data_IF_704012814835
#
_entry.id   IF_704012814835
#
_cell.length_a   1.000
_cell.length_b   1.000
_cell.length_c   1.000
_cell.angle_alpha   90.00
_cell.angle_beta   90.00
_cell.angle_gamma   90.00
#
_symmetry.space_group_name_H-M   'P 1'
#
loop_
_entity.id
_entity.type
_entity.pdbx_description
1 polymer ?
#
# COMPACT_ATOMS: atom_id res chain seq x y z
N UNK A 1 26.72 -50.11 -36.96
CA UNK A 1 28.01 -50.01 -37.12
C UNK A 1 28.03 -48.43 -36.86
N UNK A 2 29.98 -48.66 -36.09
CA UNK A 2 30.46 -46.72 -35.65
C UNK A 2 30.95 -46.07 -37.06
N UNK A 3 31.04 -45.12 -36.76
CA UNK A 3 32.58 -44.70 -36.95
C UNK A 3 32.65 -43.37 -35.81
N UNK A 4 33.61 -43.02 -35.19
CA UNK A 4 34.06 -41.98 -34.51
C UNK A 4 34.92 -41.36 -36.26
N UNK A 5 35.05 -40.06 -35.70
CA UNK A 5 36.16 -39.45 -36.20
C UNK A 5 36.44 -38.11 -35.56
N UNK A 6 37.98 -38.03 -35.13
CA UNK A 6 38.52 -37.14 -33.85
C UNK A 6 39.29 -36.10 -34.67
N UNK A 7 39.76 -35.06 -34.30
CA UNK A 7 40.75 -34.08 -34.10
C UNK A 7 40.79 -33.14 -35.15
N UNK A 8 40.97 -32.03 -35.18
CA UNK A 8 42.25 -31.21 -34.44
C UNK A 8 42.64 -29.87 -33.89
N UNK A 9 42.93 -29.85 -32.85
CA UNK A 9 43.63 -28.69 -32.51
C UNK A 9 44.75 -27.63 -33.23
N UNK A 10 44.85 -26.55 -33.47
CA UNK A 10 45.52 -25.78 -33.88
C UNK A 10 45.62 -24.28 -33.02
N UNK A 11 46.75 -24.52 -32.36
CA UNK A 11 46.99 -23.12 -31.67
C UNK A 11 47.97 -21.80 -32.41
N UNK A 12 47.30 -20.83 -32.60
CA UNK A 12 48.03 -19.73 -33.43
C UNK A 12 48.15 -18.50 -32.43
N UNK A 13 49.66 -18.57 -31.74
CA UNK A 13 49.94 -17.11 -31.29
C UNK A 13 49.81 -16.00 -32.26
N UNK A 14 49.64 -14.94 -32.26
CA UNK A 14 50.35 -13.97 -32.54
C UNK A 14 50.22 -13.03 -31.64
N UNK A 15 51.58 -11.65 -32.05
CA UNK A 15 51.82 -11.06 -31.02
C UNK A 15 51.39 -9.07 -31.23
N UNK A 16 51.50 -8.79 -30.27
CA UNK A 16 51.19 -7.30 -30.03
C UNK A 16 51.50 -6.20 -31.09
N UNK A 17 50.59 -5.21 -31.48
CA UNK A 17 51.07 -4.06 -31.68
C UNK A 17 50.32 -2.66 -31.35
N UNK A 18 50.76 -2.47 -30.53
CA UNK A 18 50.00 -0.96 -29.90
C UNK A 18 50.19 0.37 -30.54
N UNK A 19 49.09 0.64 -31.48
CA UNK A 19 49.07 2.09 -32.47
C UNK A 19 47.97 2.96 -30.85
N UNK A 20 48.42 3.85 -30.48
CA UNK A 20 47.91 4.74 -29.65
C UNK A 20 47.08 5.85 -30.68
N UNK A 21 46.07 6.08 -30.52
CA UNK A 21 45.14 6.76 -30.82
C UNK A 21 44.53 7.62 -29.70
N UNK A 22 45.61 8.98 -29.76
CA UNK A 22 44.89 10.34 -28.80
C UNK A 22 43.71 10.51 -29.56
N UNK A 23 42.34 10.06 -29.16
CA UNK A 23 41.05 11.01 -29.87
C UNK A 23 40.79 12.44 -28.65
N UNK A 24 40.99 13.90 -29.28
CA UNK A 24 40.70 14.82 -28.52
C UNK A 24 39.03 14.75 -28.93
N UNK A 25 38.66 14.23 -28.01
CA UNK A 25 37.08 14.47 -27.73
C UNK A 25 36.63 15.87 -27.01
N UNK A 26 36.39 16.54 -28.32
CA UNK A 26 35.58 17.87 -27.88
C UNK A 26 34.50 17.26 -26.76
N UNK A 27 34.44 18.06 -25.50
CA UNK A 27 33.27 17.95 -24.67
C UNK A 27 32.57 19.00 -24.82
N UNK A 28 31.22 18.65 -25.68
CA UNK A 28 30.14 19.44 -25.92
C UNK A 28 29.52 20.03 -24.17
N UNK A 29 29.85 20.59 -23.62
CA UNK A 29 29.21 21.59 -22.62
C UNK A 29 27.71 21.65 -22.96
N UNK A 30 26.82 20.17 -22.22
CA UNK A 30 25.50 20.46 -21.76
C UNK A 30 24.95 21.28 -21.48
N UNK A 31 24.55 22.12 -21.58
CA UNK A 31 23.63 23.30 -20.66
C UNK A 31 22.80 22.69 -20.34
N UNK A 32 22.82 22.27 -18.63
CA UNK A 32 21.06 21.86 -17.91
C UNK A 32 20.13 23.09 -18.45
N UNK A 33 19.26 22.46 -19.21
CA UNK A 33 17.53 22.37 -19.75
C UNK A 33 17.13 23.22 -18.38
N UNK A 34 16.95 24.74 -18.56
CA UNK A 34 16.51 25.04 -17.15
C UNK A 34 14.61 25.45 -17.41
N UNK A 35 13.99 23.68 -17.57
CA UNK A 35 12.88 24.48 -17.33
C UNK A 35 12.29 22.84 -16.36
N UNK A 36 13.62 22.18 -16.05
CA UNK A 36 12.74 21.35 -14.95
C UNK A 36 12.00 21.82 -13.71
N UNK A 37 10.66 21.62 -13.43
CA UNK A 37 9.87 21.83 -12.48
C UNK A 37 10.33 21.34 -11.04
N UNK A 38 10.36 22.61 -10.04
CA UNK A 38 11.00 21.64 -9.17
C UNK A 38 9.95 20.35 -8.70
N UNK A 39 10.83 19.20 -8.31
CA UNK A 39 10.70 18.34 -7.88
C UNK A 39 10.27 18.81 -6.62
N UNK A 40 9.04 18.80 -5.76
CA UNK A 40 9.05 18.91 -4.62
C UNK A 40 9.75 17.95 -3.71
N UNK A 41 10.61 18.41 -2.71
CA UNK A 41 11.41 18.00 -2.10
C UNK A 41 10.00 17.63 -0.91
N UNK A 42 10.11 16.61 -0.39
CA UNK A 42 9.35 15.85 0.67
C UNK A 42 9.98 16.95 2.00
N UNK A 43 9.14 17.38 2.62
CA UNK A 43 9.92 18.17 4.06
C UNK A 43 10.00 16.97 5.06
N UNK A 44 11.06 16.58 5.54
CA UNK A 44 11.44 15.28 6.42
C UNK A 44 10.33 15.95 7.67
N UNK A 45 9.92 14.88 8.02
CA UNK A 45 8.78 14.76 9.05
C UNK A 45 9.57 15.05 9.91
N UNK A 46 9.19 15.57 11.06
CA UNK A 46 9.65 16.05 12.13
C UNK A 46 9.62 15.17 13.43
N UNK A 47 10.19 14.31 13.95
CA UNK A 47 10.48 13.41 14.73
C UNK A 47 9.36 13.80 16.28
N UNK A 48 8.44 12.83 16.00
CA UNK A 48 7.72 12.79 17.12
C UNK A 48 8.40 12.40 18.27
N UNK A 49 8.14 13.06 19.06
CA UNK A 49 8.89 13.10 20.48
C UNK A 49 7.95 11.71 21.37
N UNK A 50 9.00 11.11 22.05
CA UNK A 50 8.30 9.36 22.84
C UNK A 50 7.41 9.24 23.62
N UNK A 51 6.94 11.06 24.15
CA UNK A 51 6.00 11.23 25.54
C UNK A 51 4.99 11.68 24.14
N UNK A 52 4.21 11.65 23.60
CA UNK A 52 3.30 12.20 23.02
C UNK A 52 2.33 11.44 23.21
N UNK A 53 1.30 11.20 23.94
CA UNK A 53 0.01 9.76 23.93
C UNK A 53 -0.69 10.69 22.83
N UNK A 54 -1.09 9.16 22.20
CA UNK A 54 -2.23 9.47 20.99
C UNK A 54 -3.52 10.38 21.24
N UNK A 55 -3.49 11.69 20.69
CA UNK A 55 -4.74 12.68 21.13
C UNK A 55 -6.27 11.91 20.93
N UNK A 56 -6.96 11.25 21.69
CA UNK A 56 -8.22 10.64 21.20
C UNK A 56 -9.32 11.31 20.35
N UNK A 57 -9.29 12.22 20.27
CA UNK A 57 -9.96 13.76 19.70
C UNK A 57 -9.70 13.80 18.56
N UNK A 58 -8.18 13.28 18.04
CA UNK A 58 -7.45 13.55 16.70
C UNK A 58 -8.71 12.66 15.73
N UNK A 59 -9.13 13.20 14.73
CA UNK A 59 -9.72 12.60 13.86
C UNK A 59 -8.96 11.46 13.02
N UNK A 60 -7.62 12.02 13.10
CA UNK A 60 -6.79 10.79 11.81
C UNK A 60 -6.98 9.46 12.56
N UNK A 61 -7.05 9.57 14.26
CA UNK A 61 -6.81 8.32 15.22
C UNK A 61 -8.53 7.68 15.65
N UNK A 62 -9.00 8.04 14.55
CA UNK A 62 -10.72 7.59 14.96
C UNK A 62 -10.92 5.33 14.89
N UNK A 63 -10.64 5.32 15.50
CA UNK A 63 -10.78 3.79 15.86
C UNK A 63 -12.24 2.71 15.23
N UNK A 64 -12.13 2.30 13.81
CA UNK A 64 -13.43 1.44 13.57
C UNK A 64 -12.58 0.51 13.32
N UNK A 65 -13.39 -0.82 14.14
CA UNK A 65 -13.07 -2.18 14.54
C UNK A 65 -14.41 -3.06 14.55
N UNK A 66 -14.53 -4.52 14.88
CA UNK A 66 -15.62 -5.13 15.46
C UNK A 66 -15.96 -4.50 16.96
N UNK A 67 -15.23 -3.81 17.88
CA UNK A 67 -15.47 -3.41 18.86
C UNK A 67 -15.68 -2.21 18.99
N UNK A 68 -14.76 -1.53 18.22
CA UNK A 68 -15.18 0.32 18.13
C UNK A 68 -16.40 0.25 16.50
N UNK A 69 -17.46 0.82 16.63
CA UNK A 69 -18.39 1.15 15.32
C UNK A 69 -17.90 2.28 15.11
N UNK A 70 -18.49 2.60 14.32
CA UNK A 70 -18.14 3.82 13.27
C UNK A 70 -18.90 5.31 14.07
N UNK A 71 -18.70 6.10 14.78
CA UNK A 71 -19.23 7.16 15.40
C UNK A 71 -20.90 6.91 15.10
N UNK A 72 -22.15 7.73 15.68
CA UNK A 72 -23.02 7.85 15.12
C UNK A 72 -23.56 9.09 14.60
N UNK A 73 -23.76 9.07 13.56
CA UNK A 73 -24.01 10.14 12.68
C UNK A 73 -22.78 10.28 12.17
N UNK A 74 -21.03 9.59 11.91
CA UNK A 74 -20.26 10.04 10.84
C UNK A 74 -20.28 10.86 9.83
N UNK A 75 -20.30 11.46 9.31
CA UNK A 75 -19.83 11.30 7.49
C UNK A 75 -18.91 12.50 7.10
N UNK A 76 -18.01 11.82 6.12
CA UNK A 76 -16.66 11.77 5.87
C UNK A 76 -17.36 13.21 4.67
N UNK A 77 -16.22 14.38 4.98
CA UNK A 77 -15.99 15.60 3.75
C UNK A 77 -15.83 14.70 2.59
N UNK A 78 -16.53 13.95 1.73
CA UNK A 78 -15.53 13.51 0.52
C UNK A 78 -15.28 13.97 -0.29
N UNK A 79 -14.40 13.71 -0.96
CA UNK A 79 -13.66 14.32 -2.30
C UNK A 79 -13.36 13.36 -3.24
N UNK A 80 -13.47 14.03 -4.62
CA UNK A 80 -12.97 12.89 -5.98
C UNK A 80 -11.66 12.39 -5.97
N UNK A 81 -10.95 11.43 -6.17
CA UNK A 81 -9.71 10.90 -6.27
C UNK A 81 -9.77 9.87 -7.82
N UNK A 82 -8.88 9.62 -8.27
CA UNK A 82 -8.55 8.85 -9.61
C UNK A 82 -9.90 7.91 -9.45
N UNK A 83 -10.27 7.66 -10.87
CA UNK A 83 -10.71 6.91 -11.66
C UNK A 83 -12.77 6.88 -10.83
N UNK A 84 -12.64 7.75 -10.07
CA UNK A 84 -14.52 7.89 -9.80
C UNK A 84 -14.13 7.35 -7.94
N UNK A 85 -12.95 6.86 -7.60
CA UNK A 85 -12.96 6.80 -5.93
C UNK A 85 -13.40 8.06 -5.76
N UNK A 86 -13.63 7.60 -4.04
CA UNK A 86 -13.90 9.38 -2.92
C UNK A 86 -12.90 8.52 -1.50
N UNK A 87 -12.26 9.96 -1.24
CA UNK A 87 -11.63 9.94 -0.01
C UNK A 87 -12.22 11.10 0.91
N UNK A 88 -11.65 10.94 2.49
CA UNK A 88 -12.12 11.98 3.12
C UNK A 88 -11.22 13.44 2.46
N UNK A 89 -11.62 14.52 2.14
CA UNK A 89 -10.91 15.77 1.25
C UNK A 89 -9.59 16.01 2.17
N UNK A 90 -9.40 15.69 3.57
CA UNK A 90 -8.32 15.70 4.51
C UNK A 90 -6.99 15.43 4.08
N UNK A 91 -7.38 13.77 3.65
CA UNK A 91 -6.30 12.52 3.19
C UNK A 91 -6.12 12.46 1.73
N UNK A 92 -6.69 13.33 0.54
CA UNK A 92 -6.32 13.33 -0.67
C UNK A 92 -5.46 13.64 -1.18
N UNK A 93 -5.48 14.45 -0.90
CA UNK A 93 -3.91 15.20 -1.41
C UNK A 93 -2.31 13.93 -0.52
N UNK A 94 -2.34 13.25 0.22
CA UNK A 94 -1.42 12.52 0.43
C UNK A 94 -1.53 11.57 -0.31
N UNK A 95 -2.89 10.61 -0.26
CA UNK A 95 -2.92 9.77 -1.36
C UNK A 95 -2.44 9.81 -2.89
N UNK A 96 -3.20 11.04 -3.32
CA UNK A 96 -2.91 11.19 -4.81
C UNK A 96 -1.22 11.38 -4.97
N UNK A 97 -0.40 11.65 -3.81
CA UNK A 97 0.88 11.69 -3.86
C UNK A 97 1.63 10.71 -3.99
N UNK A 98 1.26 9.86 -2.39
CA UNK A 98 2.04 8.45 -2.56
C UNK A 98 1.79 7.59 -4.19
N UNK A 99 0.10 7.64 -4.85
CA UNK A 99 0.46 6.81 -6.00
C UNK A 99 1.22 7.50 -7.48
N UNK A 100 1.02 8.75 -7.53
CA UNK A 100 2.18 9.38 -8.31
C UNK A 100 3.58 9.37 -7.96
N UNK A 101 4.29 8.77 -6.75
CA UNK A 101 5.31 8.56 -6.54
C UNK A 101 5.57 6.98 -6.58
N UNK A 102 4.99 6.53 -6.12
CA UNK A 102 4.33 5.05 -6.59
C UNK A 102 4.97 4.68 -8.52
N UNK A 103 4.39 5.08 -8.95
CA UNK A 103 4.36 5.30 -10.63
C UNK A 103 5.37 5.89 -11.23
N UNK A 104 5.78 6.95 -10.33
CA UNK A 104 7.36 7.29 -10.61
C UNK A 104 8.58 5.95 -10.23
N UNK A 105 8.49 5.64 -9.26
CA UNK A 105 9.26 4.97 -8.90
C UNK A 105 9.20 3.02 -10.03
N UNK A 106 8.29 3.21 -10.82
CA UNK A 106 8.19 2.51 -12.27
C UNK A 106 7.08 1.34 -11.69
N UNK A 107 6.17 1.57 -10.64
CA UNK A 107 5.30 0.60 -10.44
C UNK A 107 4.11 0.88 -10.68
N UNK A 108 2.81 -0.40 -10.88
CA UNK A 108 1.65 0.22 -11.55
C UNK A 108 0.58 0.06 -10.68
N UNK A 109 0.28 1.17 -9.28
CA UNK A 109 -0.62 0.29 -8.58
C UNK A 109 -1.89 1.09 -8.86
N UNK A 110 -3.30 0.22 -8.77
CA UNK A 110 -4.36 0.82 -8.81
C UNK A 110 -5.18 0.96 -7.43
N UNK A 111 -5.89 1.93 -7.70
CA UNK A 111 -6.68 2.18 -6.57
C UNK A 111 -8.26 1.36 -7.11
N UNK A 112 -8.47 0.22 -6.24
CA UNK A 112 -9.58 -0.87 -6.87
C UNK A 112 -10.76 -0.39 -5.29
N UNK A 113 -10.75 0.28 -4.59
CA UNK A 113 -11.49 0.19 -3.05
C UNK A 113 -11.33 1.84 -2.25
N UNK A 114 -12.21 2.34 -2.26
CA UNK A 114 -11.72 3.38 -0.83
C UNK A 114 -13.43 4.18 -0.21
N UNK A 115 -14.24 4.99 -0.28
CA UNK A 115 -14.82 5.01 0.40
C UNK A 115 -16.22 4.47 0.45
N UNK A 116 -16.49 3.38 0.91
CA UNK A 116 -18.07 2.68 1.01
C UNK A 116 -19.45 2.99 1.55
N UNK A 117 -20.37 3.28 1.37
CA UNK A 117 -21.33 3.70 2.35
C UNK A 117 -21.81 2.55 2.99
N UNK A 118 -22.89 2.82 3.98
CA UNK A 118 -23.56 1.77 4.18
C UNK A 118 -23.89 0.16 3.70
N UNK A 119 -24.69 0.95 2.65
CA UNK A 119 -25.23 -0.02 1.83
C UNK A 119 -24.03 -0.64 0.93
N UNK A 120 -23.26 -0.63 0.50
CA UNK A 120 -22.38 -1.17 -0.26
C UNK A 120 -21.67 -1.85 0.42
N UNK A 121 -21.30 -1.53 1.87
CA UNK A 121 -20.67 -2.47 2.88
C UNK A 121 -21.85 -3.52 3.10
N UNK A 122 -22.85 -3.42 3.37
CA UNK A 122 -24.15 -4.47 3.86
C UNK A 122 -23.95 -5.48 2.37
N UNK A 123 -23.72 -5.10 1.50
CA UNK A 123 -23.53 -5.71 0.17
C UNK A 123 -22.79 -6.55 0.24
N UNK A 124 -21.29 -6.16 0.68
CA UNK A 124 -19.96 -7.08 0.04
C UNK A 124 -20.21 -7.84 1.58
N UNK A 125 -20.10 -7.39 2.24
CA UNK A 125 -20.29 -8.81 3.87
C UNK A 125 -21.43 -9.75 3.43
N UNK A 126 -23.13 -9.53 3.03
CA UNK A 126 -23.90 -10.31 2.75
C UNK A 126 -23.16 -11.48 1.43
N UNK A 127 -22.84 -10.81 0.88
CA UNK A 127 -22.53 -11.41 -0.50
C UNK A 127 -21.36 -12.82 -0.36
N UNK A 128 -20.41 -12.09 0.98
CA UNK A 128 -19.50 -13.15 1.68
C UNK A 128 -19.97 -14.53 2.10
N UNK A 129 -20.76 -13.96 3.24
CA UNK A 129 -21.90 -14.95 4.08
C UNK A 129 -22.15 -16.08 3.48
N UNK A 130 -23.20 -15.15 1.94
CA UNK A 130 -23.82 -16.47 1.35
C UNK A 130 -22.21 -17.50 0.40
N UNK A 131 -21.69 -16.85 0.06
CA UNK A 131 -20.47 -17.63 -0.46
C UNK A 131 -19.44 -18.63 0.51
N UNK A 132 -19.39 -18.33 1.84
CA UNK A 132 -19.28 -19.33 3.00
C UNK A 132 -20.43 -20.22 3.03
N UNK A 133 -22.03 -20.08 3.42
CA UNK A 133 -22.75 -20.82 2.79
C UNK A 133 -22.78 -22.02 1.90
N UNK A 134 -22.64 -21.72 0.74
CA UNK A 134 -22.66 -22.07 -0.35
C UNK A 134 -21.03 -23.42 -0.52
N UNK A 135 -19.91 -23.17 0.64
CA UNK A 135 -19.06 -23.50 0.90
C UNK A 135 -19.65 -24.90 1.62
N UNK A 136 -20.76 -24.76 2.24
CA UNK A 136 -21.06 -25.80 3.35
C UNK A 136 -20.94 -25.18 4.95
N UNK A 137 -20.62 -24.25 5.67
CA UNK A 137 -20.48 -23.51 6.09
C UNK A 137 -22.16 -23.24 6.93
N UNK A 138 -22.54 -23.34 8.42
CA UNK A 138 -23.58 -22.95 8.77
C UNK A 138 -23.64 -21.29 8.53
N UNK A 139 -25.10 -20.73 8.90
CA UNK A 139 -25.14 -19.15 9.11
C UNK A 139 -24.07 -18.51 10.06
N UNK A 140 -24.26 -19.21 10.98
CA UNK A 140 -23.30 -18.60 12.09
C UNK A 140 -21.75 -18.56 12.07
N UNK A 141 -21.25 -19.55 11.49
CA UNK A 141 -19.53 -20.09 11.09
C UNK A 141 -19.24 -19.13 9.83
N UNK A 142 -20.47 -18.90 8.73
CA UNK A 142 -20.46 -17.89 7.55
C UNK A 142 -20.32 -16.81 8.10
N UNK A 143 -21.03 -16.16 9.16
CA UNK A 143 -20.83 -14.72 9.61
C UNK A 143 -19.51 -14.65 10.36
N UNK A 144 -18.87 -15.75 10.87
CA UNK A 144 -17.75 -15.12 11.92
C UNK A 144 -16.52 -15.44 10.82
N UNK A 145 -16.61 -16.29 10.07
CA UNK A 145 -15.77 -15.98 8.62
C UNK A 145 -15.69 -15.09 7.61
N UNK A 146 -17.12 -14.89 7.46
CA UNK A 146 -17.18 -13.36 6.89
C UNK A 146 -16.23 -12.09 7.13
N UNK A 147 -16.60 -11.73 9.03
CA UNK A 147 -16.46 -11.02 9.47
C UNK A 147 -14.92 -10.48 9.47
N UNK A 148 -13.94 -11.64 9.59
CA UNK A 148 -12.67 -11.40 9.16
C UNK A 148 -12.06 -11.06 8.08
N UNK A 149 -12.66 -10.83 6.94
CA UNK A 149 -12.18 -10.85 5.59
C UNK A 149 -13.26 -9.62 5.21
N UNK A 150 -14.43 -9.37 5.44
CA UNK A 150 -14.99 -8.48 5.33
C UNK A 150 -15.73 -7.29 6.72
N UNK A 151 -15.46 -6.45 6.97
CA UNK A 151 -15.78 -5.80 7.89
C UNK A 151 -17.79 -6.14 8.25
N UNK A 152 -17.77 -6.06 9.40
CA UNK A 152 -19.49 -6.23 9.36
C UNK A 152 -19.83 -4.54 9.40
N UNK A 153 -21.02 -4.86 8.28
CA UNK A 153 -21.21 -3.03 8.43
C UNK A 153 -21.09 -2.17 9.08
N UNK A 154 -20.94 -0.80 9.28
CA UNK A 154 -20.75 -0.10 10.51
C UNK A 154 -19.39 0.21 11.62
N UNK A 155 -18.98 -1.29 11.06
CA UNK A 155 -17.24 -1.56 11.66
C UNK A 155 -16.34 -1.09 10.56
N UNK A 156 -16.27 -1.22 9.54
CA UNK A 156 -15.35 -0.64 8.01
C UNK A 156 -14.72 0.51 8.45
N UNK A 157 -13.07 0.94 8.28
CA UNK A 157 -12.79 2.12 7.93
C UNK A 157 -13.14 2.61 6.59
N UNK A 158 -13.40 2.07 5.73
CA UNK A 158 -13.59 2.56 4.26
C UNK A 158 -15.01 3.43 4.25
N UNK A 159 -15.79 3.18 5.60
CA UNK A 159 -16.68 4.14 6.02
C UNK A 159 -16.63 5.48 6.79
N UNK A 160 -15.29 5.33 7.26
CA UNK A 160 -14.71 6.48 7.59
C UNK A 160 -14.03 7.46 6.66
N UNK A 161 -13.84 7.22 5.54
CA UNK A 161 -13.48 8.01 4.09
C UNK A 161 -11.93 7.75 4.06
N UNK A 162 -11.54 7.25 4.85
CA UNK A 162 -9.44 7.14 5.37
C UNK A 162 -9.13 5.84 5.11
N UNK A 163 -9.63 4.73 4.58
CA UNK A 163 -9.43 3.50 4.21
C UNK A 163 -9.21 3.27 2.49
N UNK A 164 -8.44 2.72 2.21
CA UNK A 164 -8.42 2.85 0.66
C UNK A 164 -7.51 1.61 0.29
N UNK A 165 -7.68 0.26 -0.45
CA UNK A 165 -7.45 -0.59 -1.06
C UNK A 165 -6.80 -0.85 -2.30
N UNK A 166 -5.23 -0.72 -2.96
CA UNK A 166 -4.55 -0.74 -3.76
C UNK A 166 -3.77 -2.06 -3.85
N UNK A 167 -3.98 -2.39 -5.28
CA UNK A 167 -3.10 -3.19 -6.01
C UNK A 167 -2.19 -3.12 -7.19
N UNK A 168 -2.33 -4.35 -7.31
CA UNK A 168 -1.10 -3.67 -9.12
C UNK A 168 -1.80 -4.08 -9.80
N UNK A 169 -2.11 -3.63 -10.92
CA UNK A 169 -2.56 -4.42 -12.08
C UNK A 169 -2.41 -5.29 -12.74
N UNK A 170 -1.42 -5.84 -12.65
CA UNK A 170 -0.96 -7.06 -13.00
C UNK A 170 -1.42 -8.45 -12.49
N UNK A 171 -1.67 -7.65 -10.97
CA UNK A 171 -2.67 -8.55 -9.96
C UNK A 171 -3.82 -7.63 -9.41
N UNK A 172 -4.98 -8.33 -9.46
CA UNK A 172 -6.17 -7.53 -9.27
C UNK A 172 -6.54 -8.57 -8.16
N UNK A 173 -6.11 -9.57 -7.72
CA UNK A 173 -7.05 -10.40 -6.80
C UNK A 173 -6.52 -10.11 -5.53
N UNK A 174 -7.64 -9.49 -4.78
CA UNK A 174 -7.39 -9.36 -3.28
C UNK A 174 -7.24 -10.34 -1.93
N UNK A 175 -6.22 -11.10 -2.69
CA UNK A 175 -5.57 -12.19 -1.53
C UNK A 175 -4.00 -11.77 -1.06
N UNK A 176 -3.42 -13.11 -0.16
CA UNK A 176 -2.02 -12.56 0.32
C UNK A 176 -0.97 -12.81 -0.87
N UNK A 177 -1.10 -12.91 -2.34
CA UNK A 177 -0.36 -13.29 -3.47
C UNK A 177 0.03 -11.53 -3.50
N UNK A 178 -0.67 -10.71 -2.83
CA UNK A 178 -0.64 -9.32 -3.21
C UNK A 178 0.87 -8.36 -2.89
N UNK A 179 1.05 -9.36 -1.28
CA UNK A 179 2.88 -9.30 -0.82
C UNK A 179 3.71 -9.08 -1.61
N UNK A 180 3.88 -10.10 -2.68
CA UNK A 180 4.74 -10.78 -3.68
C UNK A 180 4.70 -9.79 -4.67
N UNK A 181 4.11 -8.52 -5.22
CA UNK A 181 3.74 -7.84 -5.70
C UNK A 181 4.50 -6.62 -5.82
N UNK A 182 5.38 -5.80 -6.79
CA UNK A 182 6.36 -4.41 -7.11
C UNK A 182 5.42 -3.41 -6.18
N UNK A 183 4.52 -3.36 -6.37
CA UNK A 183 3.49 -2.47 -6.13
C UNK A 183 3.37 -2.53 -4.27
N UNK A 184 2.88 -3.45 -3.98
CA UNK A 184 2.67 -3.35 -2.18
C UNK A 184 3.65 -3.71 -1.39
N UNK A 185 5.40 -4.21 -2.02
CA UNK A 185 6.49 -4.09 -1.68
C UNK A 185 6.97 -2.50 -1.22
N UNK A 186 6.77 -1.75 -2.60
CA UNK A 186 6.67 -0.52 -2.25
C UNK A 186 5.88 0.40 -1.30
N UNK A 187 4.92 0.04 -1.48
CA UNK A 187 3.50 0.92 -0.77
C UNK A 187 3.92 0.44 0.98
N UNK A 188 4.51 -0.83 1.38
CA UNK A 188 4.57 -1.10 2.63
C UNK A 188 6.01 -0.74 3.18
N UNK A 189 6.76 -0.24 2.23
CA UNK A 189 7.74 0.72 2.71
C UNK A 189 7.63 2.07 3.38
N UNK A 190 6.80 2.84 2.07
CA UNK A 190 6.85 4.06 1.97
C UNK A 190 5.84 4.62 1.85
N UNK A 191 4.53 4.21 2.17
CA UNK A 191 3.44 4.31 2.61
C UNK A 191 3.34 5.47 3.96
N UNK A 192 3.83 5.44 5.01
CA UNK A 192 3.73 6.07 6.54
C UNK A 192 4.56 7.47 5.54
N UNK A 193 5.47 7.11 4.63
CA UNK A 193 5.92 8.89 4.48
C UNK A 193 4.45 9.98 3.72
N UNK A 194 3.63 9.62 3.37
CA UNK A 194 2.28 10.32 3.39
C UNK A 194 0.97 9.34 4.26
N UNK A 195 1.91 9.48 5.51
CA UNK A 195 0.62 9.44 6.44
C UNK A 195 -0.07 8.26 6.50
N UNK A 196 -0.14 7.75 5.26
CA UNK A 196 -0.55 5.52 5.84
C UNK A 196 0.10 4.78 6.33
N UNK A 197 -0.81 3.67 6.55
CA UNK A 197 -0.26 2.78 7.65
C UNK A 197 -0.53 1.63 6.85
N UNK A 198 0.10 0.30 6.92
CA UNK A 198 -0.22 -1.27 6.05
C UNK A 198 -1.22 -1.51 7.46
N UNK A 199 -2.56 -1.40 7.49
CA UNK A 199 -3.83 -1.53 8.30
C UNK A 199 -3.62 -2.72 9.20
N UNK A 200 -4.01 -4.17 8.36
CA UNK A 200 -4.18 -5.49 8.92
C UNK A 200 -2.58 -6.12 8.37
N UNK A 201 -1.56 -6.02 9.55
CA UNK A 201 -0.60 -6.74 9.16
C UNK A 201 -0.45 -7.66 9.41
N UNK A 202 0.54 -8.92 9.43
CA UNK A 202 0.58 -10.73 9.58
C UNK A 202 0.40 -10.41 11.09
N UNK A 203 0.03 -11.21 11.71
CA UNK A 203 0.12 -11.83 12.97
C UNK A 203 -0.66 -10.86 13.89
N UNK A 204 -1.52 -9.93 13.71
CA UNK A 204 -2.06 -8.98 14.07
C UNK A 204 -3.58 -9.12 13.93
N UNK A 205 -4.66 -9.99 13.63
CA UNK A 205 -5.94 -10.42 13.54
C UNK A 205 -6.35 -10.58 14.87
N UNK A 206 -6.27 -11.30 15.55
CA UNK A 206 -6.81 -11.01 17.62
C UNK A 206 -6.80 -9.50 18.09
N UNK A 207 -6.38 -8.83 17.43
CA UNK A 207 -6.00 -7.40 17.90
C UNK A 207 -6.86 -6.31 16.96
N UNK A 208 -6.96 -6.62 15.63
CA UNK A 208 -7.38 -6.11 14.67
C UNK A 208 -9.14 -6.29 14.63
N UNK A 209 -9.11 -7.63 14.42
CA UNK A 209 -10.15 -8.32 13.91
C UNK A 209 -10.73 -8.77 12.66
N UNK A 210 -9.23 -8.43 11.95
CA UNK A 210 -9.40 -8.42 10.42
C UNK A 210 -8.17 -9.10 10.34
N UNK A 211 -8.57 -10.37 8.77
CA UNK A 211 -7.23 -11.17 8.81
C UNK A 211 -5.93 -10.02 8.08
N UNK A 212 -4.64 -10.70 7.62
CA UNK A 212 -3.66 -10.08 7.05
C UNK A 212 -4.43 -9.75 5.67
N UNK A 213 -3.99 -8.30 5.32
CA UNK A 213 -4.85 -7.67 4.67
C UNK A 213 -3.46 -6.65 3.29
N UNK A 214 -2.28 -6.97 2.99
CA UNK A 214 -1.71 -6.36 1.78
C UNK A 214 -1.75 -5.27 0.84
N UNK A 215 -2.96 -5.40 0.91
CA UNK A 215 -3.90 -4.54 0.49
C UNK A 215 -4.10 -2.85 1.01
N UNK A 216 -4.73 -3.58 1.97
CA UNK A 216 -5.30 -2.05 2.74
C UNK A 216 -4.40 -1.09 3.56
N UNK A 217 -4.73 0.10 3.15
CA UNK A 217 -3.84 1.30 3.94
C UNK A 217 -5.12 1.77 4.80
N UNK A 218 -4.46 2.41 5.61
CA UNK A 218 -5.62 3.32 6.52
C UNK A 218 -4.57 4.75 6.73
N UNK A 219 -5.46 5.91 6.36
CA UNK A 219 -4.72 7.37 6.85
C UNK A 219 -4.97 7.69 8.29
N UNK A 220 -3.39 7.59 8.89
CA UNK A 220 -3.05 8.53 9.81
C UNK A 220 -2.85 9.34 10.34
N UNK A 221 -2.16 10.15 9.17
CA UNK A 221 -1.49 11.36 8.90
C UNK A 221 -0.08 10.96 9.20
N UNK A 222 1.12 11.90 8.78
CA UNK A 222 2.57 11.17 8.34
C UNK A 222 3.07 11.32 10.00
N UNK A 223 2.86 12.07 11.16
CA UNK A 223 3.22 11.81 12.55
C UNK A 223 3.08 10.78 12.95
N UNK A 224 1.79 10.11 12.94
CA UNK A 224 1.16 8.96 13.86
C UNK A 224 2.03 7.52 12.62
N UNK A 225 1.86 8.04 11.46
CA UNK A 225 2.43 6.42 10.37
C UNK A 225 3.74 6.08 10.74
N UNK A 226 4.47 7.54 11.13
CA UNK A 226 5.97 7.15 11.21
C UNK A 226 6.02 6.45 12.62
N UNK A 227 5.13 6.80 13.78
CA UNK A 227 5.71 6.26 15.02
C UNK A 227 4.65 4.90 14.72
N UNK A 228 4.27 4.72 14.76
CA UNK A 228 3.37 3.20 14.41
C UNK A 228 4.42 2.59 13.44
N UNK A 229 4.99 2.95 12.29
CA UNK A 229 6.05 2.11 11.73
C UNK A 229 7.45 1.84 12.19
N UNK A 230 7.69 2.89 13.32
CA UNK A 230 8.74 2.37 14.53
C UNK A 230 8.45 1.70 15.18
N UNK A 231 7.10 1.72 15.28
CA UNK A 231 7.08 0.87 17.34
C UNK A 231 6.45 -0.54 16.98
N UNK A 232 6.14 -0.81 15.34
CA UNK A 232 6.04 -2.36 14.78
C UNK A 232 4.60 -2.33 15.65
N UNK A 233 3.88 -1.78 15.88
CA UNK A 233 2.40 -2.05 16.58
C UNK A 233 1.32 -1.74 15.91
N UNK A 234 0.41 -2.32 15.57
CA UNK A 234 -0.74 -1.84 14.91
C UNK A 234 -1.84 -0.73 15.72
N UNK A 235 -2.57 -0.44 14.70
CA UNK A 235 -3.28 0.82 15.28
C UNK A 235 -3.93 1.05 16.76
N UNK A 236 -4.45 -0.65 17.22
CA UNK A 236 -5.11 -0.87 18.12
C UNK A 236 -4.52 -0.55 19.45
N UNK A 237 -2.92 -1.48 19.28
CA UNK A 237 -2.09 -1.38 20.11
C UNK A 237 -1.38 0.22 20.23
N UNK A 238 -1.41 1.04 19.27
CA UNK A 238 -0.83 2.15 19.64
C UNK A 238 -1.68 3.16 20.06
N UNK A 239 -2.76 2.83 20.09
CA UNK A 239 -3.85 3.74 21.08
C UNK A 239 -3.88 3.43 22.30
N UNK A 240 -3.39 2.31 22.77
CA UNK A 240 -3.58 2.20 23.86
C UNK A 240 -2.47 2.67 24.79
N UNK A 241 -1.27 3.14 23.98
CA UNK A 241 -0.08 3.61 24.78
C UNK A 241 -0.58 4.50 25.60
#
# INVERSE_FOLDING_TARGET
PMQKNRILLSLGLLAALSVGLIWFGLAREVLPDSNAAPVSQAVPPTPVSQEDTPDPADWRLCLVNPWHPLPEGYQPQLTQVENGHQVDSRCAADLEAMLADCRAAGHTPLLCSSYRTQEKQTQLYNNLVQKQIARGNSRSEAMAKAAKEVAVPGTSEHQLGLAVDIVDTQNQVLNRAQEDTAVQQWLMEHCWEYGFILRYPPDKGEKTGIIYEPWHYRYVGREYAQAIRQSGLCLEEFLQR
#
